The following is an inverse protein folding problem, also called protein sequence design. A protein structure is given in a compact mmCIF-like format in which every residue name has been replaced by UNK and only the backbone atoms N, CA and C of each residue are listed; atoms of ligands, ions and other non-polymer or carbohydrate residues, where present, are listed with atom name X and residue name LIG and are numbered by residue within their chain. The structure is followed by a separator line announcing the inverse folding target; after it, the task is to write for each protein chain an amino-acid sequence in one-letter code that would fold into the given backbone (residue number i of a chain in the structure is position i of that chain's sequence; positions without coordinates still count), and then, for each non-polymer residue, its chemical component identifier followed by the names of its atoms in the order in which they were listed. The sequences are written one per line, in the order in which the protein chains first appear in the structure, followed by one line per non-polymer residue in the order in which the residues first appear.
data_IF_524344419188
#
_entry.id   IF_524344419188
#
_cell.length_a   1.000
_cell.length_b   1.000
_cell.length_c   1.000
_cell.angle_alpha   90.00
_cell.angle_beta   90.00
_cell.angle_gamma   90.00
#
_symmetry.space_group_name_H-M   'P 1'
#
loop_
_entity.id
_entity.type
_entity.pdbx_description
1 polymer ?
#
# COMPACT_ATOMS: atom_id res chain seq x y z
N UNK A 1 -11.05 7.36 -18.44
CA UNK A 1 -11.00 6.84 -17.25
C UNK A 1 -9.49 6.33 -16.98
N UNK A 2 -8.87 6.31 -15.80
CA UNK A 2 -7.65 5.69 -15.75
C UNK A 2 -7.35 4.14 -15.29
N UNK A 3 -8.70 3.85 -14.90
CA UNK A 3 -8.44 2.42 -13.78
C UNK A 3 -9.60 1.79 -14.86
N UNK A 4 -9.27 0.11 -14.37
CA UNK A 4 -10.48 -0.67 -15.06
C UNK A 4 -11.62 -1.24 -14.19
N UNK A 5 -12.61 -1.74 -14.32
CA UNK A 5 -13.67 -1.87 -13.26
C UNK A 5 -13.24 -2.68 -12.22
N UNK A 6 -12.90 -3.84 -12.47
CA UNK A 6 -11.78 -4.13 -11.39
C UNK A 6 -10.88 -3.27 -10.22
N UNK A 7 -10.03 -2.67 -11.03
CA UNK A 7 -9.12 -1.43 -10.35
C UNK A 7 -10.10 -0.45 -9.64
N UNK A 8 -11.33 -0.07 -10.12
CA UNK A 8 -12.17 0.38 -9.35
C UNK A 8 -12.53 -0.04 -7.88
N UNK A 9 -13.21 -1.35 -7.85
CA UNK A 9 -13.82 -1.90 -6.51
C UNK A 9 -12.08 -2.05 -5.70
N UNK A 10 -10.93 -2.51 -6.45
CA UNK A 10 -9.87 -2.20 -5.60
C UNK A 10 -9.65 -1.05 -5.03
N UNK A 11 -9.64 -0.05 -5.61
CA UNK A 11 -9.35 1.30 -5.42
C UNK A 11 -10.57 1.87 -4.11
N UNK A 12 -11.51 1.57 -4.15
CA UNK A 12 -12.58 1.86 -3.32
C UNK A 12 -12.62 1.28 -1.61
N UNK A 13 -12.23 -0.18 -1.98
CA UNK A 13 -11.82 -1.28 -0.65
C UNK A 13 -10.18 -0.12 -0.15
N UNK A 14 -9.38 -0.06 -0.96
CA UNK A 14 -8.01 0.55 -0.32
C UNK A 14 -8.16 2.13 0.12
N UNK A 15 -9.24 2.81 -0.74
CA UNK A 15 -9.49 4.11 -0.23
C UNK A 15 -10.40 4.37 1.20
N UNK A 16 -11.40 3.67 1.40
CA UNK A 16 -12.22 3.42 2.42
C UNK A 16 -11.19 3.16 3.85
N UNK A 17 -10.02 2.55 3.68
CA UNK A 17 -9.38 1.94 4.36
C UNK A 17 -8.32 2.81 4.94
N UNK A 18 -7.80 3.52 4.12
CA UNK A 18 -6.81 4.89 4.19
C UNK A 18 -7.63 6.20 4.87
N UNK A 19 -8.81 6.54 4.48
CA UNK A 19 -9.41 7.21 5.08
C UNK A 19 -10.10 6.82 6.69
N UNK A 20 -9.77 5.58 7.17
CA UNK A 20 -10.24 4.53 8.73
C UNK A 20 -8.28 5.26 9.30
N UNK A 21 -7.46 5.04 8.78
CA UNK A 21 -6.20 5.44 9.29
C UNK A 21 -6.12 6.74 9.50
N UNK A 22 -6.75 7.94 8.21
CA UNK A 22 -6.52 8.93 8.66
C UNK A 22 -7.42 9.59 9.78
N UNK A 23 -8.33 8.45 10.07
CA UNK A 23 -9.77 9.16 10.91
C UNK A 23 -9.25 8.45 11.81
N UNK A 24 -8.34 7.80 12.64
CA UNK A 24 -7.73 7.32 13.91
C UNK A 24 -6.25 8.68 13.85
N UNK A 25 -5.48 8.79 13.38
CA UNK A 25 -4.94 9.70 13.39
C UNK A 25 -5.07 11.14 14.01
N UNK A 26 -7.09 11.97 13.23
CA UNK A 26 -7.62 12.58 14.08
C UNK A 26 -8.43 12.80 15.06
N UNK A 27 -8.42 11.40 15.89
CA UNK A 27 -9.48 10.88 17.02
C UNK A 27 -9.46 12.09 17.94
N UNK A 28 -8.51 12.96 18.51
CA UNK A 28 -8.13 13.70 19.51
C UNK A 28 -7.90 15.20 18.66
N UNK A 29 -8.25 15.91 19.30
CA UNK A 29 -7.89 17.69 18.80
C UNK A 29 -8.89 17.81 18.58
N UNK A 30 -9.12 19.13 17.15
CA UNK A 30 -9.84 20.69 17.09
C UNK A 30 -10.56 19.50 15.48
N UNK A 31 -9.71 18.15 15.13
CA UNK A 31 -10.10 17.74 13.93
C UNK A 31 -11.11 16.50 13.91
N UNK A 32 -11.13 16.00 15.47
CA UNK A 32 -12.19 15.07 16.09
C UNK A 32 -13.56 14.50 15.89
N UNK A 33 -14.20 15.78 14.93
CA UNK A 33 -15.83 15.70 14.71
C UNK A 33 -15.40 15.27 13.05
N UNK A 34 -14.22 15.44 12.09
CA UNK A 34 -14.80 14.75 10.92
C UNK A 34 -14.59 13.22 10.75
N UNK A 35 -15.71 13.04 10.02
CA UNK A 35 -16.35 11.78 9.58
C UNK A 35 -15.46 11.45 8.48
N UNK A 36 -15.22 9.96 8.42
CA UNK A 36 -14.88 9.06 6.91
C UNK A 36 -15.73 9.69 5.56
N UNK A 37 -17.25 9.48 5.78
CA UNK A 37 -18.26 10.06 4.95
C UNK A 37 -18.16 11.62 4.93
N UNK A 38 -17.53 12.55 5.57
CA UNK A 38 -16.94 13.58 5.01
C UNK A 38 -15.42 13.79 4.27
N UNK A 39 -14.67 12.90 4.59
CA UNK A 39 -13.42 13.13 3.58
C UNK A 39 -13.54 11.93 2.88
N UNK A 40 -14.46 11.30 2.32
CA UNK A 40 -14.82 10.82 0.90
C UNK A 40 -15.68 11.33 0.13
N UNK A 41 -16.83 12.14 0.67
CA UNK A 41 -17.45 12.72 -0.45
C UNK A 41 -18.60 12.28 -0.55
N UNK A 42 -19.08 11.21 0.47
CA UNK A 42 -20.29 10.67 0.41
C UNK A 42 -21.32 11.63 0.69
N UNK A 43 -22.86 10.98 0.37
CA UNK A 43 -24.02 11.93 0.35
C UNK A 43 -24.54 11.78 1.88
N UNK A 44 -24.16 13.07 2.61
CA UNK A 44 -24.91 14.58 2.42
C UNK A 44 -23.69 15.69 1.94
N UNK A 45 -22.54 15.15 2.11
CA UNK A 45 -21.49 15.52 1.65
C UNK A 45 -20.49 15.96 0.08
N UNK A 46 -21.22 15.30 -0.36
CA UNK A 46 -20.58 14.90 -2.30
C UNK A 46 -20.53 16.66 -2.78
N UNK A 47 -21.24 17.55 -2.55
CA UNK A 47 -21.04 18.78 -2.60
C UNK A 47 -19.51 19.95 -2.48
N UNK A 48 -18.68 19.91 -3.60
CA UNK A 48 -17.76 20.17 -4.01
C UNK A 48 -17.17 21.81 -3.31
N UNK A 49 -18.10 22.30 -3.39
CA UNK A 49 -17.77 23.88 -2.96
C UNK A 49 -17.84 23.79 -1.22
N UNK A 50 -19.25 22.63 -1.15
CA UNK A 50 -19.12 22.84 0.56
C UNK A 50 -17.90 22.12 1.28
N UNK A 51 -17.00 21.08 0.83
CA UNK A 51 -16.42 20.40 1.36
C UNK A 51 -15.28 21.12 0.90
N UNK A 52 -14.68 22.48 0.40
CA UNK A 52 -13.63 22.93 0.43
C UNK A 52 -13.67 24.08 1.44
N UNK A 53 -14.41 24.55 2.14
CA UNK A 53 -14.86 25.00 2.79
C UNK A 53 -15.20 24.46 4.32
N UNK A 54 -15.50 23.25 4.59
CA UNK A 54 -15.84 22.99 5.93
C UNK A 54 -14.26 21.85 5.93
N UNK A 55 -13.64 21.85 5.42
CA UNK A 55 -12.40 20.57 5.60
C UNK A 55 -11.63 21.59 5.78
N UNK A 56 -10.94 21.24 7.12
CA UNK A 56 -9.65 22.32 7.52
C UNK A 56 -8.51 22.01 5.87
N UNK A 57 -7.51 22.68 5.43
CA UNK A 57 -6.72 22.82 4.79
C UNK A 57 -5.60 21.67 5.01
N UNK A 58 -5.35 21.21 6.07
CA UNK A 58 -4.70 20.47 6.66
C UNK A 58 -5.07 18.67 6.16
N UNK A 59 -6.20 19.13 6.27
CA UNK A 59 -7.04 17.64 6.04
C UNK A 59 -6.93 17.15 4.62
N UNK A 60 -7.39 17.96 4.15
CA UNK A 60 -7.14 18.11 2.19
C UNK A 60 -5.98 17.29 1.85
N UNK A 61 -4.93 18.30 2.45
CA UNK A 61 -3.56 17.73 2.07
C UNK A 61 -3.49 16.22 2.66
N UNK A 62 -4.09 15.74 3.40
CA UNK A 62 -3.83 14.65 4.33
C UNK A 62 -4.65 13.78 3.39
N UNK A 63 -5.43 13.84 3.45
CA UNK A 63 -6.31 13.13 2.22
C UNK A 63 -6.21 12.58 0.96
N UNK A 64 -5.37 14.27 -0.20
CA UNK A 64 -4.63 14.06 -0.96
C UNK A 64 -3.67 12.85 -0.86
N UNK A 65 -2.78 12.47 -0.22
CA UNK A 65 -1.39 11.82 0.13
C UNK A 65 -2.34 10.95 0.36
N UNK A 66 -3.37 10.44 1.50
CA UNK A 66 -3.92 9.04 1.77
C UNK A 66 -4.87 8.41 0.25
N UNK A 67 -5.20 9.23 -1.01
CA UNK A 67 -5.64 8.92 -1.98
C UNK A 67 -4.73 8.55 -2.82
N UNK A 68 -3.69 8.90 -2.64
CA UNK A 68 -2.26 8.63 -3.54
C UNK A 68 -1.66 7.84 -3.41
N UNK A 69 -1.40 7.72 -1.84
CA UNK A 69 -0.97 6.37 -1.60
C UNK A 69 -2.20 4.77 -1.68
N UNK A 70 -3.26 5.03 -1.59
CA UNK A 70 -4.14 4.16 -2.10
C UNK A 70 -3.98 3.43 -3.59
N UNK A 71 -3.69 4.94 -4.28
CA UNK A 71 -3.75 4.59 -5.83
C UNK A 71 -2.64 3.48 -6.10
N UNK A 72 -1.22 3.98 -5.50
CA UNK A 72 -0.14 3.34 -5.40
C UNK A 72 -0.10 1.71 -5.24
N UNK A 73 -1.41 1.68 -3.91
CA UNK A 73 -1.51 0.07 -3.85
C UNK A 73 -2.25 -0.70 -4.92
N UNK A 74 -2.92 -0.30 -5.83
CA UNK A 74 -3.80 -0.65 -7.19
C UNK A 74 -2.92 -1.32 -7.75
N UNK A 75 -3.00 -3.03 -7.99
CA UNK A 75 -2.19 -4.06 -8.64
C UNK A 75 -2.14 -3.43 -10.29
N UNK A 76 -1.25 -3.50 -11.32
CA UNK A 76 -1.30 -3.58 -13.05
C UNK A 76 -2.43 -4.04 -13.43
N UNK A 77 -3.40 -3.66 -14.45
CA UNK A 77 -4.11 -4.45 -14.95
C UNK A 77 -3.74 -5.46 -15.82
N UNK A 78 -4.29 -6.98 -15.58
CA UNK A 78 -4.54 -7.94 -16.39
C UNK A 78 -3.09 -8.64 -16.12
N UNK A 79 -2.25 -8.10 -14.78
CA UNK A 79 -1.15 -8.83 -13.96
C UNK A 79 -1.55 -9.57 -12.60
N UNK A 80 -2.14 -10.82 -12.53
CA UNK A 80 -2.41 -11.73 -11.60
C UNK A 80 -1.24 -10.79 -10.12
N UNK A 81 -1.81 -10.36 -8.96
CA UNK A 81 -1.04 -10.32 -7.87
C UNK A 81 -0.58 -11.38 -6.88
N UNK A 82 0.56 -11.99 -6.59
CA UNK A 82 1.20 -12.83 -5.62
C UNK A 82 0.75 -12.25 -4.64
N UNK A 83 0.21 -13.18 -3.21
CA UNK A 83 0.63 -12.44 -2.10
C UNK A 83 2.29 -12.11 -1.77
N UNK A 84 2.22 -11.48 -0.79
CA UNK A 84 3.37 -11.37 -0.78
C UNK A 84 4.55 -12.58 -0.23
N UNK A 85 4.05 -13.23 0.20
CA UNK A 85 4.28 -14.03 1.10
C UNK A 85 4.86 -15.42 0.41
N UNK A 86 4.19 -15.59 -0.49
CA UNK A 86 3.70 -16.21 -1.58
C UNK A 86 5.30 -16.36 -2.98
N UNK A 87 5.77 -14.98 -2.97
CA UNK A 87 6.66 -14.61 -3.94
C UNK A 87 7.93 -15.49 -3.51
N UNK A 88 8.32 -16.32 -4.30
CA UNK A 88 9.78 -17.29 -4.34
C UNK A 88 10.22 -16.73 -5.37
N UNK A 89 11.76 -17.20 -5.03
CA UNK A 89 12.94 -16.81 -6.57
C UNK A 89 12.85 -18.39 -7.26
N UNK A 90 12.62 -17.82 -8.31
CA UNK A 90 12.64 -18.66 -9.38
C UNK A 90 14.00 -19.94 -9.43
N UNK A 91 13.88 -21.37 -10.09
CA UNK A 91 15.28 -21.30 -10.07
C UNK A 91 16.79 -20.94 -11.35
N UNK A 92 15.97 -20.76 -12.48
CA UNK A 92 16.71 -19.56 -13.23
C UNK A 92 16.51 -17.74 -13.67
N UNK A 93 15.75 -17.30 -11.55
CA UNK A 93 15.69 -16.17 -11.98
C UNK A 93 16.75 -15.82 -10.98
N UNK A 94 16.78 -14.34 -11.30
CA UNK A 94 18.14 -13.39 -10.76
C UNK A 94 17.58 -12.88 -9.38
N UNK A 95 18.32 -12.83 -8.33
CA UNK A 95 17.93 -12.53 -6.81
C UNK A 95 17.33 -11.12 -7.05
N UNK A 96 17.92 -10.01 -7.63
CA UNK A 96 17.50 -9.04 -8.25
C UNK A 96 16.17 -8.61 -8.78
N UNK A 97 15.69 -9.63 -9.69
CA UNK A 97 13.86 -9.43 -10.76
C UNK A 97 14.00 -10.19 -9.27
N UNK A 98 13.81 -11.04 -8.37
CA UNK A 98 12.94 -11.59 -7.56
C UNK A 98 12.97 -10.54 -6.33
N UNK A 99 13.70 -9.94 -5.72
CA UNK A 99 13.78 -8.82 -5.30
C UNK A 99 12.74 -7.87 -5.25
N UNK A 100 12.67 -7.72 -6.94
CA UNK A 100 12.50 -6.33 -7.33
C UNK A 100 10.32 -6.79 -7.01
N UNK A 101 10.19 -7.86 -7.57
CA UNK A 101 8.52 -8.33 -7.35
C UNK A 101 8.13 -8.42 -6.13
N UNK A 102 8.98 -9.00 -5.03
CA UNK A 102 8.90 -8.86 -3.42
C UNK A 102 8.44 -7.12 -2.76
N UNK A 103 9.30 -6.54 -3.45
CA UNK A 103 9.30 -5.43 -3.18
C UNK A 103 8.18 -4.99 -3.76
N UNK A 104 7.85 -4.65 -4.39
CA UNK A 104 6.62 -4.34 -5.35
C UNK A 104 5.57 -5.02 -4.37
N UNK A 105 5.41 -5.97 -4.33
CA UNK A 105 4.31 -6.83 -3.37
C UNK A 105 4.26 -6.26 -1.84
N UNK A 106 5.30 -6.52 -1.57
CA UNK A 106 5.55 -5.93 -0.01
C UNK A 106 4.37 -4.49 0.28
N UNK A 107 5.39 -3.60 -0.58
CA UNK A 107 5.01 -2.15 -1.18
C UNK A 107 3.52 -2.03 -0.90
N UNK A 108 2.96 -2.53 -1.62
CA UNK A 108 1.14 -2.67 -2.17
C UNK A 108 0.26 -3.40 -1.34
N UNK A 109 0.90 -4.32 -0.61
CA UNK A 109 0.31 -5.15 0.39
C UNK A 109 0.08 -5.05 1.44
N UNK A 110 1.00 -4.28 1.77
CA UNK A 110 1.53 -4.00 3.66
C UNK A 110 1.52 -2.69 3.72
N UNK A 111 1.28 -1.55 5.07
CA UNK A 111 0.92 -0.36 5.40
C UNK A 111 1.80 0.01 5.81
N UNK A 112 1.83 -0.95 7.52
CA UNK A 112 2.86 -0.52 8.17
C UNK A 112 4.18 -0.18 7.43
N UNK A 113 4.69 1.02 7.15
CA UNK A 113 5.86 1.02 6.34
C UNK A 113 7.03 0.97 7.41
N UNK A 114 7.29 0.77 8.77
CA UNK A 114 8.35 0.05 9.42
C UNK A 114 8.45 -1.21 9.39
N UNK A 115 7.34 -2.58 9.03
CA UNK A 115 7.01 -3.43 8.92
C UNK A 115 7.89 -3.94 7.48
N UNK A 116 7.83 -3.16 6.46
CA UNK A 116 8.42 -3.04 4.77
C UNK A 116 9.89 -3.80 5.07
N UNK A 117 10.38 -3.28 5.42
CA UNK A 117 12.11 -3.32 5.53
C UNK A 117 12.54 -4.72 6.20
N UNK A 118 11.95 -5.37 6.91
CA UNK A 118 12.08 -6.36 8.04
C UNK A 118 11.43 -7.67 6.77
N UNK A 119 10.25 -7.60 6.62
CA UNK A 119 9.64 -8.59 5.98
C UNK A 119 10.45 -8.60 4.13
N UNK A 120 10.73 -7.63 3.53
CA UNK A 120 11.62 -7.76 2.43
C UNK A 120 12.90 -8.59 2.71
N UNK A 121 13.25 -7.95 4.08
CA UNK A 121 14.83 -8.83 4.33
C UNK A 121 14.19 -10.09 4.40
N UNK A 122 13.37 -10.81 5.83
CA UNK A 122 13.27 -11.94 5.87
C UNK A 122 12.32 -13.09 4.84
N UNK A 123 11.79 -12.46 4.31
CA UNK A 123 11.17 -13.37 2.91
C UNK A 123 12.55 -13.10 1.74
N UNK A 124 13.18 -12.70 1.71
CA UNK A 124 14.59 -12.50 0.58
C UNK A 124 14.98 -13.75 1.07
N UNK A 125 15.30 -13.59 2.02
CA UNK A 125 16.50 -14.69 2.37
C UNK A 125 15.80 -16.59 2.89
N UNK A 126 14.43 -16.67 3.05
CA UNK A 126 13.79 -17.54 3.21
C UNK A 126 13.13 -18.44 1.71
N UNK A 127 13.06 -16.92 1.37
CA UNK A 127 12.01 -17.47 0.09
C UNK A 127 13.16 -17.59 -1.29
N UNK A 128 14.52 -17.52 -1.33
CA UNK A 128 15.86 -17.30 -2.16
C UNK A 128 15.76 -18.76 -2.53
N UNK A 129 16.39 -19.33 -3.95
CA UNK A 129 16.15 -20.56 -4.32
C UNK A 129 17.85 -20.68 -3.69
N UNK A 130 17.97 -22.34 -3.92
CA UNK A 130 19.18 -23.02 -2.95
C UNK A 130 20.54 -21.98 -3.45
N UNK A 131 20.60 -21.99 -4.95
CA UNK A 131 22.08 -21.46 -5.53
C UNK A 131 22.69 -20.22 -4.51
N UNK A 132 21.33 -18.66 -4.12
CA UNK A 132 21.73 -17.71 -3.42
C UNK A 132 22.06 -18.41 -2.07
N UNK A 133 21.44 -19.09 -1.03
CA UNK A 133 21.62 -19.33 0.33
C UNK A 133 23.25 -20.24 -0.03
N UNK A 134 23.43 -21.29 -0.97
CA UNK A 134 24.94 -21.25 -0.99
C UNK A 134 25.82 -20.27 -0.97
N UNK A 135 25.62 -19.19 -1.74
CA UNK A 135 26.82 -18.13 -1.92
C UNK A 135 26.42 -17.29 -0.09
N UNK A 136 25.19 -16.98 -0.23
CA UNK A 136 25.18 -15.89 1.32
C UNK A 136 25.95 -16.87 2.64
N UNK A 137 25.66 -18.65 2.33
CA UNK A 137 26.00 -19.15 3.94
C UNK A 137 27.92 -18.94 3.53
N UNK A 138 28.15 -19.08 2.58
CA UNK A 138 29.70 -18.90 2.63
C UNK A 138 30.59 -17.54 2.87
N UNK A 139 29.47 -16.11 2.43
CA UNK A 139 29.79 -14.98 3.47
C UNK A 139 30.24 -14.59 4.53
N UNK A 140 29.18 -15.66 5.48
CA UNK A 140 29.19 -15.38 6.54
C UNK A 140 29.81 -16.25 7.33
N UNK A 141 30.97 -17.14 6.69
CA UNK A 141 31.97 -17.97 7.66
C UNK A 141 33.38 -17.06 7.32
N UNK A 142 33.46 -16.59 6.66
CA UNK A 142 34.54 -15.50 6.41
C UNK A 142 34.37 -14.41 6.88
#
# INVERSE_FOLDING_TARGET
MILTDSQILIWGVKWRRALEELRNKYRIGSNAGITVAQMAGDLPDDEPARQARILPGEVLIDIKEAARKAIMQIPPAGIPESIYTEIKQGSSESFSLFTDRLTQAINRQVNDEGAKPHLLQSLAFANANAEFKLVSLQWQKC
#
